data_IF_068037845473
#
_entry.id   IF_068037845473
#
_cell.length_a   1.000
_cell.length_b   1.000
_cell.length_c   1.000
_cell.angle_alpha   90.00
_cell.angle_beta   90.00
_cell.angle_gamma   90.00
#
_symmetry.space_group_name_H-M   'P 1'
#
loop_
_entity.id
_entity.type
_entity.pdbx_description
1 polymer ?
#
# COMPACT_ATOMS: atom_id res chain seq x y z
N UNK A 1 -4.45 12.41 -23.91
CA UNK A 1 -5.56 11.48 -23.19
C UNK A 1 -5.24 11.06 -21.52
N UNK A 2 -6.66 11.54 -21.10
CA UNK A 2 -6.09 10.86 -19.62
C UNK A 2 -6.56 9.72 -19.15
N UNK A 3 -5.90 9.00 -18.81
CA UNK A 3 -6.67 7.56 -17.73
C UNK A 3 -7.25 7.79 -16.88
N UNK A 4 -8.26 6.76 -16.44
CA UNK A 4 -8.32 6.89 -14.98
C UNK A 4 -7.45 7.08 -13.74
N UNK A 5 -7.90 7.33 -12.72
CA UNK A 5 -6.91 7.72 -11.22
C UNK A 5 -6.60 6.28 -11.31
N UNK A 6 -5.74 5.63 -10.88
CA UNK A 6 -5.17 4.30 -10.47
C UNK A 6 -4.58 3.76 -11.35
N UNK A 7 -5.65 3.51 -12.48
CA UNK A 7 -4.98 2.62 -13.51
C UNK A 7 -3.57 3.27 -14.26
N UNK A 8 -3.44 4.20 -14.13
CA UNK A 8 -2.03 4.87 -15.26
C UNK A 8 -0.68 4.23 -13.77
N UNK A 9 0.12 3.61 -14.44
CA UNK A 9 1.43 3.09 -13.73
C UNK A 9 1.85 4.40 -13.13
N UNK A 10 2.29 5.51 -13.79
CA UNK A 10 2.84 6.43 -13.57
C UNK A 10 2.52 6.91 -11.86
N UNK A 11 1.29 6.86 -11.84
CA UNK A 11 0.79 7.24 -10.30
C UNK A 11 1.03 6.40 -8.58
N UNK A 12 1.81 5.51 -9.51
CA UNK A 12 2.14 4.68 -8.01
C UNK A 12 3.68 4.18 -8.48
N UNK A 13 4.11 4.25 -6.80
CA UNK A 13 5.54 3.07 -6.65
C UNK A 13 4.91 2.29 -5.70
N UNK A 14 6.04 1.45 -6.58
CA UNK A 14 6.26 -0.03 -6.06
C UNK A 14 7.00 -0.38 -5.06
N UNK A 15 7.15 -0.51 -3.81
CA UNK A 15 8.18 -0.53 -2.85
C UNK A 15 8.50 -1.98 -1.77
N UNK A 16 8.67 -2.14 -1.08
CA UNK A 16 8.99 -3.19 -0.33
C UNK A 16 9.47 -3.10 0.71
N UNK A 17 8.43 -3.57 2.79
CA UNK A 17 8.75 -3.75 3.76
C UNK A 17 9.55 -4.78 3.97
N UNK A 18 9.90 -4.79 4.87
CA UNK A 18 10.92 -6.03 5.39
C UNK A 18 10.36 -5.87 6.83
N UNK A 19 9.36 -4.89 7.18
CA UNK A 19 8.99 -4.97 8.19
C UNK A 19 9.22 -3.69 9.13
N UNK A 20 8.78 -3.46 9.96
CA UNK A 20 8.32 -2.16 11.11
C UNK A 20 7.96 -0.71 10.24
N UNK A 21 7.46 -0.95 9.23
CA UNK A 21 6.73 0.29 8.59
C UNK A 21 5.19 0.90 8.11
N UNK A 22 4.65 -0.85 8.05
CA UNK A 22 3.47 -0.86 8.04
C UNK A 22 2.65 -1.62 8.45
N UNK A 23 1.21 -1.35 8.60
CA UNK A 23 0.24 -2.26 9.00
C UNK A 23 -1.15 -2.44 8.36
N UNK A 24 -1.42 -3.51 8.24
CA UNK A 24 -3.46 -3.52 8.01
C UNK A 24 -3.63 -2.23 8.51
N UNK A 25 -4.21 -1.29 7.92
CA UNK A 25 -5.67 -0.75 8.46
C UNK A 25 -6.92 -1.58 9.29
N UNK A 26 -7.38 -2.98 8.80
CA UNK A 26 -8.19 -3.15 9.48
C UNK A 26 -7.97 -4.30 10.74
N UNK A 27 -7.00 -5.18 10.74
CA UNK A 27 -6.33 -5.99 11.22
C UNK A 27 -5.14 -5.34 12.61
N UNK A 28 -4.54 -4.51 12.06
CA UNK A 28 -3.72 -3.49 13.09
C UNK A 28 -2.27 -4.82 13.27
N UNK A 29 -2.31 -5.45 11.98
CA UNK A 29 -1.28 -6.20 12.09
C UNK A 29 0.26 -5.85 10.95
N UNK A 30 1.13 -5.93 11.61
CA UNK A 30 2.00 -5.79 10.87
C UNK A 30 2.64 -6.20 9.41
N UNK A 31 2.95 -5.48 8.26
CA UNK A 31 2.85 -6.07 7.05
C UNK A 31 4.37 -5.85 6.15
N UNK A 32 4.36 -6.97 5.79
CA UNK A 32 5.65 -7.65 5.20
C UNK A 32 5.88 -8.02 4.06
N UNK A 33 6.10 -7.39 3.23
CA UNK A 33 6.36 -7.79 1.44
C UNK A 33 5.96 -6.52 0.63
N UNK A 34 6.05 -6.45 -0.50
CA UNK A 34 5.55 -5.17 -1.26
C UNK A 34 4.38 -4.81 -1.38
N UNK A 35 4.47 -3.72 -1.66
CA UNK A 35 3.22 -2.91 -1.62
C UNK A 35 2.91 -1.65 -2.33
N UNK A 36 2.22 -1.12 -2.95
CA UNK A 36 2.25 0.57 -3.76
C UNK A 36 1.72 1.45 -2.95
N UNK A 37 2.11 2.73 -3.10
CA UNK A 37 1.61 3.87 -2.97
C UNK A 37 1.37 4.69 -4.08
N UNK A 38 -0.18 4.67 -3.90
CA UNK A 38 -0.41 6.07 -5.02
C UNK A 38 0.04 7.66 -4.64
N UNK A 39 -0.29 8.26 -5.61
CA UNK A 39 -0.26 9.63 -5.65
C UNK A 39 -0.37 10.23 -4.53
N UNK A 40 -1.82 10.47 -4.20
CA UNK A 40 -2.49 10.87 -3.29
C UNK A 40 -2.56 10.16 -1.82
N UNK A 41 -1.34 9.61 -1.41
CA UNK A 41 -0.89 9.18 -0.39
C UNK A 41 -1.82 7.61 -0.34
N UNK A 42 -2.58 7.09 -1.01
CA UNK A 42 -2.99 5.74 -0.50
C UNK A 42 -1.99 4.65 -0.67
N UNK A 43 -2.18 3.84 0.22
CA UNK A 43 -1.28 2.38 0.07
C UNK A 43 -1.99 0.88 0.42
N UNK A 44 -1.31 0.04 -0.74
CA UNK A 44 -2.02 -1.01 -0.32
C UNK A 44 -0.92 -1.53 -0.53
N UNK A 45 -1.38 -3.36 0.20
CA UNK A 45 -0.66 -4.22 0.15
C UNK A 45 -0.84 -4.75 -1.53
N UNK A 46 0.52 -5.83 -1.73
CA UNK A 46 0.81 -6.47 -3.30
C UNK A 46 1.29 -5.16 -3.98
N UNK A 47 1.98 -5.42 -4.87
CA UNK A 47 2.69 -4.96 -5.86
C UNK A 47 1.98 -4.40 -6.68
N UNK A 48 0.75 -5.15 -7.33
CA UNK A 48 -0.12 -4.17 -7.73
C UNK A 48 -1.57 -4.66 -7.17
N UNK A 49 -2.31 -3.70 -7.51
CA UNK A 49 -3.81 -3.28 -6.97
C UNK A 49 -4.81 -4.76 -7.58
N UNK A 50 -5.42 -5.43 -6.52
CA UNK A 50 -6.09 -6.53 -6.80
C UNK A 50 -7.07 -6.37 -5.94
N UNK A 51 -8.14 -6.10 -6.22
CA UNK A 51 -9.40 -5.66 -5.74
C UNK A 51 -9.60 -7.02 -4.73
N UNK A 52 -9.65 -8.01 -4.80
CA UNK A 52 -9.57 -9.37 -4.22
C UNK A 52 -8.54 -9.27 -2.81
N UNK A 53 -7.23 -9.05 -3.32
CA UNK A 53 -6.58 -9.53 -2.01
C UNK A 53 -5.39 -8.14 -1.62
N UNK A 54 -5.56 -7.41 -2.19
CA UNK A 54 -4.91 -5.97 -1.58
C UNK A 54 -5.81 -5.06 -0.59
N UNK A 55 -5.16 -4.79 0.56
CA UNK A 55 -5.46 -4.08 1.50
C UNK A 55 -4.96 -3.28 1.68
N UNK A 56 -5.67 -2.15 2.95
CA UNK A 56 -5.27 -0.71 2.74
C UNK A 56 -4.31 -1.19 3.81
N UNK A 57 -3.49 -0.15 4.42
CA UNK A 57 -1.72 -0.46 4.88
C UNK A 57 -1.81 1.07 5.32
N UNK A 58 -1.47 1.21 6.19
CA UNK A 58 -1.44 1.98 7.22
C UNK A 58 -0.37 2.25 7.94
N UNK A 59 0.95 3.26 8.22
CA UNK A 59 2.13 3.32 8.79
C UNK A 59 1.75 3.05 10.41
N UNK A 60 3.01 1.91 10.69
CA UNK A 60 2.60 1.28 11.72
C UNK A 60 3.12 1.75 13.08
N UNK A 61 2.24 1.77 13.79
CA UNK A 61 2.39 3.11 15.03
C UNK A 61 2.79 2.32 16.40
N UNK A 62 3.90 2.30 16.84
CA UNK A 62 4.74 1.64 17.88
C UNK A 62 4.70 2.45 19.15
N UNK A 63 4.19 2.11 19.91
CA UNK A 63 3.56 2.79 21.48
C UNK A 63 5.47 2.94 22.11
N UNK A 64 5.29 3.96 23.17
CA UNK A 64 6.84 4.67 23.37
C UNK A 64 6.80 3.98 24.86
#
# INVERSE_FOLDING_TARGET
MKRPLGSNPEDLVIRNSSGGDLMYADTLKEYIGEYHVYKNGAVYSNAEYNAKTSKQLMPLIKPL
#
